data_IF_426893321582
#
_entry.id   IF_426893321582
#
_cell.length_a   1.000
_cell.length_b   1.000
_cell.length_c   1.000
_cell.angle_alpha   90.00
_cell.angle_beta   90.00
_cell.angle_gamma   90.00
#
_symmetry.space_group_name_H-M   'P 1'
#
loop_
_entity.id
_entity.type
_entity.pdbx_description
1 polymer ?
#
# COMPACT_ATOMS: atom_id res chain seq x y z
N UNK A 1 -3.02 -10.65 13.41
CA UNK A 1 -1.86 -10.61 14.14
C UNK A 1 -0.95 -9.31 14.29
N UNK A 2 0.13 -9.85 13.62
CA UNK A 2 1.39 -8.99 13.79
C UNK A 2 0.94 -7.35 14.23
N UNK A 3 -0.15 -6.87 13.09
CA UNK A 3 -0.17 -5.35 13.26
C UNK A 3 -1.07 -5.10 14.74
N UNK A 4 -1.99 -6.66 15.28
CA UNK A 4 -2.44 -6.19 16.49
C UNK A 4 -1.10 -6.00 17.29
N UNK A 5 -0.45 -6.85 17.80
CA UNK A 5 0.94 -7.13 18.54
C UNK A 5 1.87 -5.45 18.28
N UNK A 6 2.21 -5.12 17.36
CA UNK A 6 3.11 -3.87 16.90
C UNK A 6 2.02 -2.86 17.39
N UNK A 7 0.71 -2.54 17.60
CA UNK A 7 -0.06 -1.54 18.17
C UNK A 7 -0.48 -1.48 19.79
N UNK A 8 -0.51 -2.93 20.19
CA UNK A 8 -0.16 -3.14 21.77
C UNK A 8 0.94 -2.50 22.32
N UNK A 9 2.03 -2.63 21.64
CA UNK A 9 3.26 -2.00 21.74
C UNK A 9 3.40 -0.87 21.72
N UNK A 10 2.76 0.11 21.39
CA UNK A 10 2.70 1.46 20.97
C UNK A 10 3.13 2.08 19.69
N UNK A 11 3.33 1.06 18.68
CA UNK A 11 3.28 1.42 17.19
C UNK A 11 2.31 2.24 16.70
N UNK A 12 2.73 3.22 16.03
CA UNK A 12 1.50 4.08 15.35
C UNK A 12 1.31 3.63 13.94
N UNK A 13 0.07 3.17 13.60
CA UNK A 13 0.20 1.99 12.30
C UNK A 13 -0.38 3.11 11.38
N UNK A 14 -0.47 3.34 10.16
CA UNK A 14 -1.19 3.37 8.56
C UNK A 14 -1.09 2.15 8.01
N UNK A 15 -2.37 1.46 7.78
CA UNK A 15 -2.26 0.84 6.99
C UNK A 15 -3.03 1.03 5.89
N UNK A 16 -2.12 0.68 4.83
CA UNK A 16 -2.90 1.29 3.09
C UNK A 16 -3.09 -0.07 2.69
N UNK A 17 -4.37 -0.30 2.07
CA UNK A 17 -4.63 -1.41 1.28
C UNK A 17 -4.97 -1.70 -0.38
N UNK A 18 -4.68 -1.91 -1.00
CA UNK A 18 -4.88 -1.89 -2.32
C UNK A 18 -5.95 -3.36 -2.63
N UNK A 19 -6.63 -2.87 -3.78
CA UNK A 19 -7.91 -3.72 -4.01
C UNK A 19 -7.47 -4.39 -5.79
N UNK A 20 -6.22 -4.03 -6.00
CA UNK A 20 -6.55 -4.65 -7.50
C UNK A 20 -6.81 -5.75 -8.10
N UNK A 21 -6.26 -6.61 -7.67
CA UNK A 21 -7.09 -8.60 -7.71
C UNK A 21 -9.02 -8.41 -7.79
N UNK A 22 -9.10 -7.79 -6.30
CA UNK A 22 -10.34 -7.75 -6.01
C UNK A 22 -11.13 -7.18 -7.62
N UNK A 23 -10.89 -6.01 -7.71
CA UNK A 23 -11.38 -5.30 -9.08
C UNK A 23 -11.51 -5.52 -9.90
N UNK A 24 -10.56 -6.26 -10.54
CA UNK A 24 -10.17 -7.14 -11.96
C UNK A 24 -11.09 -8.35 -11.75
N UNK A 25 -10.91 -9.52 -10.68
CA UNK A 25 -11.79 -10.32 -10.49
C UNK A 25 -13.81 -10.00 -10.66
N UNK A 26 -14.06 -8.75 -9.84
CA UNK A 26 -15.44 -8.15 -9.98
C UNK A 26 -15.78 -7.43 -11.01
N UNK A 27 -15.02 -7.15 -12.31
CA UNK A 27 -15.12 -6.40 -13.68
C UNK A 27 -15.27 -7.67 -14.29
N UNK A 28 -14.67 -8.31 -14.31
CA UNK A 28 -14.50 -9.76 -15.53
C UNK A 28 -15.55 -10.30 -15.02
N UNK A 29 -16.40 -10.53 -13.68
CA UNK A 29 -17.68 -11.13 -13.68
C UNK A 29 -18.83 -9.96 -14.33
N UNK A 30 -18.50 -9.00 -14.34
CA UNK A 30 -19.70 -7.90 -15.37
C UNK A 30 -19.19 -8.03 -16.90
N UNK A 31 -18.15 -8.83 -17.30
CA UNK A 31 -17.91 -9.32 -19.02
C UNK A 31 -17.12 -7.93 -19.32
N UNK A 32 -16.46 -7.27 -18.28
CA UNK A 32 -15.55 -6.13 -18.55
C UNK A 32 -14.24 -5.89 -18.01
N UNK A 33 -13.55 -5.71 -19.45
CA UNK A 33 -11.74 -6.01 -19.10
C UNK A 33 -11.37 -4.68 -18.85
N UNK A 34 -10.10 -5.21 -17.65
CA UNK A 34 -9.53 -3.95 -16.99
C UNK A 34 -8.45 -3.64 -17.69
N UNK A 35 -8.25 -2.23 -18.70
CA UNK A 35 -7.72 -1.75 -19.24
C UNK A 35 -6.71 -0.98 -18.90
N UNK A 36 -5.23 -1.37 -19.17
CA UNK A 36 -3.59 -0.65 -18.48
C UNK A 36 -2.98 -0.05 -19.10
N UNK A 37 -2.48 1.44 -18.70
CA UNK A 37 -1.17 2.03 -19.72
C UNK A 37 -0.53 2.54 -18.47
N UNK A 38 1.06 2.23 -19.00
CA UNK A 38 2.23 2.18 -18.03
C UNK A 38 2.14 1.85 -17.04
N UNK A 39 0.99 0.56 -16.57
CA UNK A 39 0.64 -0.56 -15.77
C UNK A 39 -0.21 0.46 -14.60
N UNK A 40 -0.27 1.68 -15.11
CA UNK A 40 -1.81 2.07 -14.69
C UNK A 40 -3.28 1.72 -15.15
N UNK A 41 -4.31 1.70 -14.10
CA UNK A 41 -5.44 1.17 -14.73
C UNK A 41 -5.98 2.38 -15.52
N UNK A 42 -6.46 2.06 -16.22
CA UNK A 42 -7.45 2.82 -17.01
C UNK A 42 -8.96 2.76 -16.26
N UNK A 43 -9.66 4.02 -15.63
CA UNK A 43 -11.16 4.03 -14.53
C UNK A 43 -11.61 4.27 -15.36
N UNK A 44 -12.76 3.66 -16.10
CA UNK A 44 -13.89 4.08 -17.16
C UNK A 44 -14.42 4.43 -16.09
N UNK A 45 -15.88 5.32 -16.50
CA UNK A 45 -16.73 6.17 -16.06
C UNK A 45 -17.75 4.87 -15.37
N UNK A 46 -17.97 3.94 -16.32
CA UNK A 46 -18.80 3.11 -15.45
C UNK A 46 -18.64 1.90 -15.23
N UNK A 47 -16.74 2.19 -14.57
CA UNK A 47 -15.38 1.33 -13.66
C UNK A 47 -16.14 1.68 -12.29
N UNK A 48 -16.36 2.72 -11.98
CA UNK A 48 -16.04 3.30 -10.73
C UNK A 48 -16.64 3.05 -9.69
N UNK A 49 -18.50 2.48 -9.88
CA UNK A 49 -19.03 2.37 -9.05
C UNK A 49 -19.17 0.62 -8.31
N UNK A 50 -18.75 -0.10 -9.50
CA UNK A 50 -17.89 -1.44 -8.77
C UNK A 50 -17.05 -1.90 -8.16
N UNK A 51 -15.79 -0.58 -8.41
CA UNK A 51 -14.65 -0.31 -8.18
C UNK A 51 -14.51 0.25 -6.49
N UNK A 52 -15.83 1.21 -6.27
CA UNK A 52 -16.04 1.85 -4.84
C UNK A 52 -16.95 0.53 -4.02
N UNK A 53 -17.66 -0.08 -4.58
CA UNK A 53 -17.98 -1.59 -3.94
C UNK A 53 -17.09 -2.69 -3.45
N UNK A 54 -16.59 -2.68 -4.57
CA UNK A 54 -15.16 -3.52 -4.33
C UNK A 54 -14.50 -3.26 -3.18
N UNK A 55 -14.14 -1.71 -3.16
CA UNK A 55 -12.73 -1.49 -1.99
C UNK A 55 -13.76 -1.42 -1.04
N UNK A 56 -15.32 -1.03 -0.98
CA UNK A 56 -15.95 -0.75 0.14
C UNK A 56 -15.85 -2.38 1.44
N UNK A 57 -16.41 -3.09 0.10
CA UNK A 57 -16.50 -4.44 0.75
C UNK A 57 -15.02 -4.96 1.61
N UNK A 58 -13.56 -4.93 0.72
CA UNK A 58 -12.41 -5.19 1.28
C UNK A 58 -12.44 -4.71 2.86
N UNK A 59 -12.49 -2.91 2.57
CA UNK A 59 -12.41 -2.47 4.17
C UNK A 59 -12.77 -2.66 5.18
N UNK A 60 -14.23 -2.97 4.95
CA UNK A 60 -15.13 -3.48 5.96
C UNK A 60 -14.59 -5.20 6.50
N UNK A 61 -14.58 -5.78 5.65
CA UNK A 61 -13.82 -7.23 5.87
C UNK A 61 -12.76 -7.26 6.48
N UNK A 62 -11.51 -5.74 6.23
CA UNK A 62 -10.56 -5.95 7.22
C UNK A 62 -10.71 -5.04 8.44
N UNK A 63 -11.90 -4.71 8.89
CA UNK A 63 -12.43 -4.22 9.94
C UNK A 63 -12.68 -4.91 10.98
N UNK A 64 -13.21 -6.21 10.08
CA UNK A 64 -14.19 -7.28 10.82
C UNK A 64 -12.79 -8.29 11.32
N UNK A 65 -11.92 -8.10 10.66
CA UNK A 65 -10.26 -8.43 10.92
C UNK A 65 -9.85 -8.45 12.25
N UNK A 66 -9.94 -7.05 12.74
CA UNK A 66 -9.27 -6.17 13.33
C UNK A 66 -10.21 -6.01 14.59
N UNK A 67 -11.34 -6.36 14.35
CA UNK A 67 -12.35 -6.47 15.70
C UNK A 67 -12.85 -7.50 16.33
N UNK A 68 -11.78 -8.96 15.53
CA UNK A 68 -11.33 -10.05 15.95
C UNK A 68 -10.38 -10.30 17.42
N UNK A 69 -11.07 -10.45 18.53
CA UNK A 69 -10.05 -10.39 20.02
C UNK A 69 -9.40 -11.37 19.80
N UNK A 70 -7.96 -11.46 20.27
CA UNK A 70 -7.12 -12.24 20.65
C UNK A 70 -7.35 -13.49 21.40
N UNK A 71 -8.50 -14.45 21.28
CA UNK A 71 -8.33 -15.29 22.60
C UNK A 71 -7.36 -15.54 22.63
N UNK A 72 -7.04 -16.47 24.35
CA UNK A 72 -5.83 -16.66 25.13
C UNK A 72 -4.57 -16.08 24.24
N UNK A 73 -4.60 -14.60 24.64
CA UNK A 73 -3.30 -13.99 24.08
C UNK A 73 -2.57 -13.23 25.37
N UNK A 74 -1.81 -12.81 25.53
CA UNK A 74 -1.78 -11.40 26.55
C UNK A 74 -2.49 -10.27 26.35
N UNK A 75 -2.52 -10.47 24.79
CA UNK A 75 -3.65 -9.03 23.89
C UNK A 75 -5.25 -9.32 24.35
N UNK A 76 -5.36 -10.50 24.92
CA UNK A 76 -6.90 -10.28 25.14
C UNK A 76 -7.13 -9.31 26.30
N UNK A 77 -8.00 -8.61 25.52
CA UNK A 77 -8.81 -7.23 25.68
C UNK A 77 -8.52 -5.90 25.24
N UNK A 78 -7.39 -5.89 24.75
CA UNK A 78 -6.78 -5.00 23.67
C UNK A 78 -7.79 -4.45 22.85
N UNK A 79 -7.84 -2.92 22.52
CA UNK A 79 -9.14 -2.06 22.13
C UNK A 79 -8.75 -1.82 21.10
N UNK A 80 -8.48 -2.32 20.00
CA UNK A 80 -8.25 -2.11 18.39
C UNK A 80 -9.29 -1.67 17.41
N UNK A 81 -8.65 -0.22 17.55
CA UNK A 81 -9.81 0.61 16.81
C UNK A 81 -8.92 1.01 15.81
N UNK A 82 -9.91 0.42 14.36
CA UNK A 82 -9.31 1.07 13.03
C UNK A 82 -10.33 2.80 12.77
N UNK A 83 -9.92 3.70 12.36
CA UNK A 83 -10.28 4.76 11.85
C UNK A 83 -10.43 4.92 9.96
N UNK A 84 -10.95 4.85 9.25
CA UNK A 84 -11.28 5.47 7.95
C UNK A 84 -11.89 6.96 8.01
N UNK A 85 -11.39 7.46 6.94
CA UNK A 85 -12.18 8.97 6.19
C UNK A 85 -11.30 8.89 5.45
N UNK A 86 -11.96 10.52 4.70
CA UNK A 86 -11.81 11.04 3.98
C UNK A 86 -9.79 11.72 3.88
N UNK A 87 -9.39 11.25 4.29
CA UNK A 87 -7.99 11.83 4.41
C UNK A 87 -7.06 11.68 3.09
N UNK A 88 -7.44 11.16 1.68
CA UNK A 88 -6.68 11.29 0.71
C UNK A 88 -7.40 12.15 -0.11
N UNK A 89 -6.90 13.53 -0.23
CA UNK A 89 -7.64 14.24 -1.42
C UNK A 89 -6.91 13.60 -2.86
N UNK A 90 -7.75 13.94 -4.00
CA UNK A 90 -7.32 13.05 -5.05
C UNK A 90 -7.56 14.48 -6.10
N UNK A 91 -6.50 14.28 -7.34
CA UNK A 91 -7.19 14.81 -8.38
C UNK A 91 -6.91 14.13 -9.83
N UNK A 92 -7.90 13.99 -11.31
CA UNK A 92 -7.61 13.02 -12.32
C UNK A 92 -5.88 13.19 -12.39
N UNK A 93 -5.82 12.08 -13.15
CA UNK A 93 -4.34 11.83 -13.69
C UNK A 93 -5.04 12.43 -15.37
N UNK A 94 -5.44 12.58 -15.63
CA UNK A 94 -6.19 13.28 -17.33
C UNK A 94 -5.39 12.40 -18.26
N UNK A 95 -5.37 13.65 -19.24
CA UNK A 95 -4.61 12.68 -20.53
C UNK A 95 -3.53 12.47 -20.83
N UNK A 96 -2.63 11.60 -20.76
CA UNK A 96 -0.89 10.99 -20.90
C UNK A 96 -0.98 10.88 -22.26
N UNK A 97 -0.16 10.78 -22.98
CA UNK A 97 -0.01 10.30 -24.72
C UNK A 97 -0.95 10.21 -25.37
N UNK A 98 -1.88 11.01 -25.20
CA UNK A 98 -3.15 10.79 -25.62
C UNK A 98 -3.79 9.38 -25.32
N UNK A 99 -3.81 9.07 -24.44
CA UNK A 99 -4.91 8.09 -23.24
C UNK A 99 -5.49 9.11 -22.52
N UNK A 100 -6.63 8.58 -22.28
CA UNK A 100 -7.36 9.63 -21.44
C UNK A 100 -7.82 8.65 -19.78
N UNK A 101 -7.52 8.74 -19.05
CA UNK A 101 -7.42 8.02 -17.68
C UNK A 101 -8.79 7.79 -17.34
N UNK A 102 -9.43 9.10 -17.22
CA UNK A 102 -10.95 9.02 -16.56
C UNK A 102 -10.89 9.61 -15.08
N UNK A 103 -11.39 7.83 -14.60
CA UNK A 103 -11.63 8.33 -13.13
C UNK A 103 -10.34 7.57 -12.50
N UNK A 104 -9.41 7.30 -13.52
CA UNK A 104 -7.77 7.08 -12.53
C UNK A 104 -7.62 8.95 -11.89
N UNK A 105 -7.25 8.24 -10.94
CA UNK A 105 -6.33 9.59 -10.00
C UNK A 105 -5.04 9.21 -9.27
N UNK A 106 -4.68 10.55 -8.89
CA UNK A 106 -3.46 10.50 -8.48
C UNK A 106 -3.47 11.76 -6.94
N UNK A 107 -3.12 11.22 -5.92
CA UNK A 107 -2.82 12.10 -4.91
C UNK A 107 -2.49 12.94 -4.88
N UNK A 108 -3.21 14.46 -5.05
CA UNK A 108 -2.99 15.93 -4.36
C UNK A 108 -2.64 15.92 -3.02
N UNK A 109 -3.45 15.60 -1.68
CA UNK A 109 -2.78 15.90 -0.83
C UNK A 109 -3.19 14.72 0.35
N UNK A 110 -2.45 14.63 1.23
CA UNK A 110 -2.61 13.74 2.97
C UNK A 110 -3.38 14.60 3.52
N UNK A 111 -4.46 14.58 4.07
CA UNK A 111 -4.71 15.23 5.05
C UNK A 111 -3.49 14.91 6.86
N UNK A 112 -2.35 15.11 6.75
CA UNK A 112 -1.38 14.66 7.32
C UNK A 112 -2.38 14.61 9.26
N UNK A 113 -2.62 16.08 9.37
CA UNK A 113 -2.77 16.73 10.72
C UNK A 113 -3.97 15.93 11.31
N UNK A 114 -5.06 15.61 10.34
CA UNK A 114 -6.59 14.44 10.98
C UNK A 114 -6.01 12.84 11.33
N UNK A 115 -4.33 12.63 10.21
CA UNK A 115 -4.33 11.36 10.76
C UNK A 115 -3.66 11.08 11.69
N UNK A 116 -2.49 12.42 11.93
CA UNK A 116 -1.90 12.25 13.53
C UNK A 116 -2.52 12.41 14.55
N UNK A 117 -4.02 13.31 14.96
CA UNK A 117 -4.84 13.02 15.69
C UNK A 117 -5.40 11.72 15.55
N UNK A 118 -5.64 10.95 14.61
CA UNK A 118 -6.16 9.63 15.03
C UNK A 118 -5.37 8.84 15.40
N UNK A 119 -4.17 8.99 15.05
CA UNK A 119 -2.76 8.31 15.54
C UNK A 119 -2.78 8.66 16.94
N UNK A 120 -2.64 9.54 17.31
CA UNK A 120 -2.74 9.69 18.78
C UNK A 120 -3.26 10.04 20.09
N UNK A 121 -4.87 9.73 19.10
CA UNK A 121 -5.95 8.54 20.06
C UNK A 121 -5.92 7.11 19.79
N UNK A 122 -4.61 6.90 19.85
CA UNK A 122 -4.15 5.74 20.25
C UNK A 122 -5.12 4.19 18.86
N UNK A 123 -5.42 5.40 17.74
CA UNK A 123 -6.50 4.27 16.49
C UNK A 123 -5.16 3.97 14.77
N UNK A 124 -5.33 2.77 15.40
CA UNK A 124 -4.97 2.38 13.35
C UNK A 124 -5.89 3.10 12.49
N UNK A 125 -4.85 3.91 11.66
CA UNK A 125 -5.39 4.83 10.63
C UNK A 125 -5.19 3.72 9.49
N UNK A 126 -6.34 3.09 8.64
CA UNK A 126 -6.78 2.61 7.60
C UNK A 126 -7.24 3.49 6.18
N UNK A 127 -6.39 3.53 5.60
CA UNK A 127 -6.50 3.87 3.89
C UNK A 127 -6.67 3.22 2.67
N UNK A 128 -7.46 3.38 2.08
CA UNK A 128 -8.17 2.57 0.82
C UNK A 128 -7.16 2.58 -0.51
N UNK A 129 -7.03 2.35 -1.80
CA UNK A 129 -7.24 3.01 -2.84
C UNK A 129 -8.20 3.27 -3.74
N UNK A 130 -8.92 4.46 -2.36
CA UNK A 130 -9.53 5.55 -3.33
C UNK A 130 -9.07 7.17 -2.64
N UNK A 131 -9.38 7.81 -3.42
CA UNK A 131 -9.39 9.35 -3.31
C UNK A 131 -10.36 10.31 -3.93
N UNK A 132 -10.92 11.50 -2.86
CA UNK A 132 -11.79 12.11 -3.48
C UNK A 132 -10.91 13.08 -4.05
N UNK A 133 -11.85 14.22 -4.41
CA UNK A 133 -11.73 15.44 -5.17
C UNK A 133 -12.83 16.31 -4.61
N UNK A 134 -12.23 18.24 -4.39
CA UNK A 134 -12.85 19.04 -3.72
C UNK A 134 -14.16 18.90 -3.95
N UNK A 135 -14.74 18.88 -5.26
CA UNK A 135 -15.79 18.42 -5.79
C UNK A 135 -16.41 17.49 -5.48
N UNK A 136 -16.32 16.11 -4.96
CA UNK A 136 -17.17 14.86 -4.39
C UNK A 136 -16.74 13.87 -5.47
N UNK A 137 -15.77 13.68 -6.40
CA UNK A 137 -15.61 12.49 -7.40
C UNK A 137 -14.82 11.83 -6.44
N UNK A 138 -15.23 10.40 -6.75
CA UNK A 138 -14.06 9.30 -6.10
C UNK A 138 -13.11 8.83 -7.25
N UNK A 139 -11.94 9.05 -7.25
CA UNK A 139 -10.85 8.35 -7.85
C UNK A 139 -10.44 7.20 -7.39
N UNK A 140 -9.85 6.59 -8.19
CA UNK A 140 -9.17 5.16 -8.10
C UNK A 140 -7.74 5.26 -8.10
N UNK A 141 -7.35 5.43 -7.17
CA UNK A 141 -5.44 5.49 -7.11
C UNK A 141 -4.27 4.12 -6.71
N UNK A 142 -3.42 4.23 -7.25
CA UNK A 142 -2.45 3.52 -6.73
C UNK A 142 -1.99 3.62 -5.35
N UNK A 143 -2.24 2.35 -4.62
CA UNK A 143 -2.17 2.05 -3.24
C UNK A 143 -0.87 2.63 -3.06
N UNK A 144 0.33 1.91 -3.33
CA UNK A 144 1.73 2.60 -3.59
C UNK A 144 1.90 3.64 -3.57
N UNK A 145 1.19 4.74 -4.41
CA UNK A 145 1.02 6.16 -4.05
C UNK A 145 0.86 6.78 -3.27
N UNK A 146 -0.37 6.24 -2.53
CA UNK A 146 -0.92 6.61 -1.20
C UNK A 146 -0.01 6.42 -0.16
N UNK A 147 0.57 5.18 0.02
CA UNK A 147 1.19 4.60 0.93
C UNK A 147 2.62 5.55 1.23
N UNK A 148 2.93 5.33 0.15
CA UNK A 148 4.24 6.95 -0.16
C UNK A 148 4.30 8.24 0.41
N UNK A 149 2.96 8.68 -0.18
CA UNK A 149 2.75 9.93 -0.07
C UNK A 149 2.57 10.21 1.25
N UNK A 150 1.68 9.26 2.26
CA UNK A 150 1.47 9.24 3.30
C UNK A 150 2.53 9.18 3.87
N UNK A 151 3.28 8.11 4.08
CA UNK A 151 4.74 7.76 4.82
C UNK A 151 5.57 9.42 4.61
N UNK A 152 5.85 10.04 3.69
CA UNK A 152 6.48 11.69 3.36
C UNK A 152 5.74 12.40 4.05
N UNK A 153 4.50 12.40 4.34
CA UNK A 153 3.52 13.69 5.16
C UNK A 153 3.30 13.82 6.29
N UNK A 154 3.50 12.14 6.47
CA UNK A 154 3.69 11.82 8.26
C UNK A 154 5.35 11.99 8.92
N UNK A 155 6.30 12.20 7.83
CA UNK A 155 7.71 11.96 7.62
C UNK A 155 7.60 10.46 8.69
N UNK A 156 7.03 9.70 8.37
CA UNK A 156 6.78 8.24 9.05
C UNK A 156 8.63 7.64 8.94
N UNK A 157 8.82 6.79 10.32
CA UNK A 157 10.46 6.25 10.56
C UNK A 157 10.71 5.48 9.47
N UNK A 158 9.28 4.14 9.06
CA UNK A 158 9.56 3.48 8.29
C UNK A 158 8.25 3.36 7.11
N UNK A 159 8.62 2.75 6.00
CA UNK A 159 7.97 2.46 5.32
C UNK A 159 7.84 1.03 4.74
N UNK A 160 6.46 0.53 4.94
CA UNK A 160 6.79 -1.19 5.05
C UNK A 160 5.83 -1.58 4.12
N UNK A 161 6.29 -1.72 2.74
CA UNK A 161 5.73 -2.75 1.01
C UNK A 161 5.46 -4.36 1.44
N UNK A 162 4.23 -4.75 0.93
CA UNK A 162 4.14 -6.50 1.32
C UNK A 162 4.02 -6.82 -0.24
N UNK A 163 4.64 -7.41 -0.50
CA UNK A 163 5.38 -7.88 -2.23
C UNK A 163 4.67 -9.64 -1.90
N UNK A 164 5.01 -10.06 -3.27
CA UNK A 164 4.58 -11.44 -3.35
C UNK A 164 5.75 -12.29 -3.30
N UNK A 165 7.26 -11.97 -3.17
CA UNK A 165 8.62 -12.54 -2.80
C UNK A 165 8.86 -12.57 -1.27
N UNK A 166 9.78 -13.06 -0.84
CA UNK A 166 10.60 -12.64 0.09
C UNK A 166 11.47 -11.58 -0.04
N UNK A 167 11.65 -10.29 -0.65
CA UNK A 167 12.37 -9.40 -1.14
C UNK A 167 12.63 -9.49 -2.58
N UNK A 168 13.63 -8.53 -2.48
CA UNK A 168 14.12 -8.42 -3.75
C UNK A 168 15.56 -9.95 -4.32
N UNK A 169 15.44 -9.88 -5.06
CA UNK A 169 16.57 -11.31 -5.54
C UNK A 169 17.11 -11.14 -6.50
N UNK A 170 18.70 -11.56 -6.35
CA UNK A 170 19.61 -11.35 -7.38
C UNK A 170 19.22 -12.15 -8.77
N UNK A 171 20.38 -12.44 -9.59
CA UNK A 171 20.46 -12.91 -10.73
C UNK A 171 21.07 -14.50 -10.00
N UNK A 172 21.59 -14.60 -8.77
CA UNK A 172 22.41 -16.19 -8.36
C UNK A 172 20.30 -16.82 -7.67
N UNK A 173 19.56 -16.20 -7.47
CA UNK A 173 18.39 -16.76 -6.50
C UNK A 173 18.89 -16.26 -5.61
N UNK A 174 19.30 -15.39 -5.24
CA UNK A 174 19.75 -14.93 -3.08
C UNK A 174 19.13 -13.70 -3.34
N UNK A 175 18.71 -13.53 -1.92
CA UNK A 175 17.86 -13.09 -1.01
C UNK A 175 18.69 -11.35 -1.28
N UNK A 176 18.60 -10.63 -1.57
CA UNK A 176 19.30 -9.09 -1.25
C UNK A 176 18.93 -8.13 -0.25
N UNK A 177 19.31 -8.69 1.09
CA UNK A 177 19.04 -8.55 2.50
C UNK A 177 18.53 -6.48 2.40
N UNK A 178 19.55 -6.04 2.05
CA UNK A 178 20.33 -4.55 2.10
C UNK A 178 20.66 -4.04 0.43
N UNK A 179 19.87 -2.84 0.41
CA UNK A 179 20.02 -2.45 -0.93
C UNK A 179 20.33 -0.69 -0.48
N UNK A 180 21.32 -0.17 -1.28
CA UNK A 180 21.68 0.91 -1.43
C UNK A 180 20.42 1.86 -2.51
N UNK A 181 20.04 3.06 -2.56
CA UNK A 181 19.94 3.60 -3.70
C UNK A 181 19.80 3.32 -5.32
N UNK A 182 21.69 3.18 -5.19
CA UNK A 182 22.12 2.68 -6.62
C UNK A 182 21.25 1.21 -6.53
N UNK A 183 21.18 0.17 -6.10
CA UNK A 183 20.85 -1.18 -6.08
C UNK A 183 19.18 -1.03 -6.23
N UNK A 184 18.25 -0.37 -5.67
CA UNK A 184 16.67 -0.11 -5.92
C UNK A 184 16.50 0.50 -7.23
N UNK A 185 17.54 1.19 -7.88
CA UNK A 185 17.20 2.08 -9.26
C UNK A 185 17.56 0.55 -10.25
N UNK A 186 18.88 -0.21 -9.99
CA UNK A 186 19.13 -0.64 -10.93
C UNK A 186 17.98 -2.21 -11.29
N UNK A 187 16.95 -2.90 -10.24
CA UNK A 187 16.75 -3.75 -9.89
C UNK A 187 15.38 -3.22 -10.46
N UNK A 188 14.86 -2.05 -10.28
CA UNK A 188 13.82 -1.12 -10.50
C UNK A 188 14.09 -1.10 -12.31
N UNK A 189 14.90 -0.87 -12.51
CA UNK A 189 15.39 -0.86 -14.36
C UNK A 189 14.84 -2.12 -14.91
N UNK A 190 15.56 -2.94 -14.36
CA UNK A 190 15.76 -4.62 -14.66
C UNK A 190 14.72 -4.70 -14.60
N UNK A 191 13.91 -4.82 -14.19
CA UNK A 191 12.42 -5.16 -14.01
C UNK A 191 11.58 -4.11 -14.70
N UNK A 192 11.74 -3.67 -16.08
CA UNK A 192 11.11 -2.32 -16.36
C UNK A 192 10.33 -2.92 -17.61
N UNK A 193 10.79 -4.03 -18.08
CA UNK A 193 10.11 -4.64 -19.51
C UNK A 193 9.54 -5.84 -18.91
N UNK A 194 9.40 -6.61 -17.85
CA UNK A 194 8.71 -7.33 -17.40
C UNK A 194 7.11 -7.25 -17.02
N UNK A 195 5.91 -8.21 -17.26
CA UNK A 195 5.18 -7.67 -17.77
C UNK A 195 3.93 -8.84 -16.56
N UNK A 196 5.10 -9.80 -15.89
CA UNK A 196 4.41 -10.76 -14.84
C UNK A 196 4.12 -10.02 -13.32
N UNK A 197 3.11 -10.26 -12.99
CA UNK A 197 2.42 -9.65 -11.72
C UNK A 197 3.41 -9.47 -10.54
N UNK A 198 4.33 -10.38 -10.68
CA UNK A 198 5.24 -10.67 -9.52
C UNK A 198 6.22 -9.36 -9.86
N UNK A 199 7.20 -9.46 -10.96
CA UNK A 199 7.76 -8.38 -11.53
C UNK A 199 7.39 -6.66 -11.27
N UNK A 200 6.03 -7.04 -11.60
CA UNK A 200 5.20 -5.19 -11.37
C UNK A 200 5.36 -4.85 -9.97
N UNK A 201 4.67 -5.86 -9.36
CA UNK A 201 4.50 -5.68 -8.23
C UNK A 201 5.99 -5.16 -7.05
N UNK A 202 7.18 -6.06 -7.41
CA UNK A 202 8.03 -5.56 -6.93
C UNK A 202 8.85 -4.05 -7.38
N UNK A 203 8.70 -3.97 -8.76
CA UNK A 203 9.30 -3.05 -9.63
C UNK A 203 8.13 -1.73 -8.88
N UNK A 204 7.24 -1.67 -8.61
CA UNK A 204 6.09 -0.56 -7.79
C UNK A 204 6.68 -0.40 -6.46
N UNK A 205 7.22 -1.37 -6.00
CA UNK A 205 7.43 -1.38 -4.14
C UNK A 205 9.00 -0.73 -4.62
N UNK A 206 9.73 -0.72 -5.20
CA UNK A 206 11.20 -0.44 -5.41
C UNK A 206 11.04 1.39 -5.13
N UNK A 207 10.10 1.85 -6.49
CA UNK A 207 9.85 3.06 -7.19
C UNK A 207 9.16 3.32 -5.97
N UNK A 208 8.52 3.20 -4.81
CA UNK A 208 7.65 3.86 -4.23
C UNK A 208 9.19 4.03 -2.88
N UNK A 209 9.73 2.88 -2.61
CA UNK A 209 10.77 3.29 -2.03
C UNK A 209 11.63 4.36 -1.87
N UNK A 210 12.23 4.35 -2.98
CA UNK A 210 13.01 5.25 -3.86
C UNK A 210 12.54 6.28 -3.87
N UNK A 211 10.98 6.96 -4.39
CA UNK A 211 10.55 8.03 -3.75
C UNK A 211 10.56 8.88 -2.56
N UNK A 212 10.24 7.91 -1.40
CA UNK A 212 10.32 8.16 0.21
C UNK A 212 11.74 8.25 0.34
N UNK A 213 12.36 7.59 0.18
CA UNK A 213 13.84 7.68 0.39
C UNK A 213 14.58 9.54 0.08
N UNK A 214 14.06 9.82 -1.39
CA UNK A 214 14.35 10.91 -1.58
C UNK A 214 13.95 12.36 -0.83
N UNK A 215 12.80 12.03 0.13
CA UNK A 215 11.41 12.45 0.64
C UNK A 215 11.85 12.36 2.69
N UNK A 216 13.06 11.69 2.75
CA UNK A 216 13.27 11.63 4.20
C UNK A 216 13.05 10.53 5.52
N UNK A 217 12.12 10.09 4.24
CA UNK A 217 11.52 8.55 4.53
C UNK A 217 12.99 7.08 4.57
N UNK A 218 13.66 7.09 5.55
CA UNK A 218 15.30 6.45 4.70
C UNK A 218 14.90 5.47 5.12
N UNK A 219 13.91 4.35 5.96
CA UNK A 219 14.06 3.07 5.63
C UNK A 219 12.24 2.72 5.05
N UNK A 220 12.82 1.91 3.93
CA UNK A 220 11.52 1.41 3.29
C UNK A 220 12.09 -0.36 3.60
N UNK A 221 11.15 -1.14 3.93
CA UNK A 221 11.12 -2.63 3.96
C UNK A 221 9.97 -3.01 3.30
N UNK A 222 10.51 -4.07 2.22
CA UNK A 222 9.74 -4.90 1.16
C UNK A 222 9.95 -6.39 1.53
N UNK A 223 8.55 -6.94 2.44
CA UNK A 223 8.62 -8.03 3.07
C UNK A 223 7.42 -8.97 2.24
N UNK A 224 7.35 -10.50 2.69
CA UNK A 224 6.56 -10.91 2.05
C UNK A 224 5.27 -11.40 2.83
N UNK A 225 4.18 -11.18 2.04
CA UNK A 225 2.94 -11.50 1.92
C UNK A 225 2.62 -12.88 2.48
N UNK A 226 3.26 -13.81 1.91
CA UNK A 226 2.99 -15.10 2.22
C UNK A 226 3.59 -16.06 3.45
N UNK A 227 4.45 -15.17 4.01
CA UNK A 227 5.08 -15.71 5.25
C UNK A 227 4.18 -15.02 6.09
N UNK A 228 3.82 -15.86 7.19
CA UNK A 228 3.22 -15.82 8.85
C UNK A 228 4.38 -15.14 9.63
N UNK A 229 4.21 -13.71 10.53
CA UNK A 229 4.69 -13.61 11.51
C UNK A 229 6.26 -13.11 10.63
N UNK A 230 6.32 -12.36 9.11
CA UNK A 230 7.09 -11.57 8.68
C UNK A 230 7.69 -10.67 8.65
N UNK A 231 6.27 -10.19 9.18
CA UNK A 231 6.38 -8.17 9.66
C UNK A 231 7.36 -7.67 11.21
N UNK A 232 6.73 -9.24 11.99
CA UNK A 232 7.85 -9.14 13.15
C UNK A 232 8.92 -9.63 13.24
N UNK A 233 9.27 -10.46 12.60
CA UNK A 233 10.81 -11.16 11.95
C UNK A 233 11.53 -9.88 11.48
N UNK A 234 11.06 -9.30 10.14
CA UNK A 234 11.78 -7.82 9.41
C UNK A 234 11.86 -7.27 10.72
N UNK A 235 11.26 -6.78 11.91
CA UNK A 235 11.38 -5.17 12.74
C UNK A 235 12.22 -5.72 13.85
N UNK A 236 12.04 -7.12 14.39
CA UNK A 236 12.76 -7.38 15.51
C UNK A 236 13.64 -8.47 15.60
N UNK A 237 13.80 -8.75 14.36
CA UNK A 237 15.60 -9.87 14.11
C UNK A 237 16.24 -9.26 13.78
N UNK A 238 17.43 -9.68 14.16
CA UNK A 238 19.03 -8.86 13.32
C UNK A 238 19.16 -9.35 11.81
N UNK A 239 18.62 -10.62 11.31
CA UNK A 239 19.25 -11.04 10.02
C UNK A 239 17.32 -10.63 9.42
N UNK A 240 16.18 -10.23 9.82
CA UNK A 240 15.00 -9.87 9.03
C UNK A 240 14.79 -10.86 7.93
N UNK A 241 13.94 -10.62 7.04
CA UNK A 241 12.69 -11.33 6.29
C UNK A 241 12.46 -10.78 4.77
N UNK A 242 13.47 -9.67 4.63
CA UNK A 242 13.10 -9.19 3.37
C UNK A 242 14.74 -8.07 2.69
N UNK A 243 13.94 -7.16 2.12
CA UNK A 243 14.89 -6.34 1.42
C UNK A 243 14.92 -4.82 2.37
N UNK A 244 15.68 -4.24 2.56
CA UNK A 244 15.86 -3.02 3.28
C UNK A 244 16.59 -2.30 2.49
N UNK A 245 15.60 -0.98 1.87
CA UNK A 245 16.25 0.50 1.21
C UNK A 245 16.52 1.27 2.89
N UNK A 246 17.80 1.72 2.44
CA UNK A 246 18.57 2.38 3.63
C UNK A 246 19.50 3.16 3.11
#
# INVERSE_FOLDING_TARGET
>A
YDLNLLHSLGVKLVLVHGARPQITAALDQQGRQSNYYKNLRITEAECIETIKQTVGSLSLTLESLFSLGISNSPMHGADIRLCRGNFVTAKPVGIHDGVDFQYTGQVRKIQSAAIEQQLNNNNIVMLSNLGYSLTGEVFNLSAEEIATKTAIALKADKLILLIPSDGVIDDSGKLVASLTEEDARYYANKLANRDDAESVCIRHALLASLRAYAHNVHRSHLISYKSNGALLQELFSREGNGSLLS
#
